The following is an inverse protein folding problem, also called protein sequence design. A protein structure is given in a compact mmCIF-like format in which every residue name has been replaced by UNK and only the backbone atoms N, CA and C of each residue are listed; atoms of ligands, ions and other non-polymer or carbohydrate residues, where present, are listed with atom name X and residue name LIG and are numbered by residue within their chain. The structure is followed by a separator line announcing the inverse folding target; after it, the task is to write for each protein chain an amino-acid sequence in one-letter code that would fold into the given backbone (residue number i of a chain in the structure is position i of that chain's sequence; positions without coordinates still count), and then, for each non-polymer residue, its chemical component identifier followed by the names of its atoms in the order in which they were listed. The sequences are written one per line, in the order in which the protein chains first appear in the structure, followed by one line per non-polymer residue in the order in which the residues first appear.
data_IF_644770003749
#
_entry.id   IF_644770003749
#
_cell.length_a   1.000
_cell.length_b   1.000
_cell.length_c   1.000
_cell.angle_alpha   90.00
_cell.angle_beta   90.00
_cell.angle_gamma   90.00
#
_symmetry.space_group_name_H-M   'P 1'
#
loop_
_entity.id
_entity.type
_entity.pdbx_description
1 polymer ?
#
# COMPACT_ATOMS: atom_id res chain seq x y z
N UNK A 1 17.71 5.78 -93.73
CA UNK A 1 16.89 5.11 -93.47
C UNK A 1 17.37 5.05 -91.11
N UNK A 2 16.51 5.22 -90.16
CA UNK A 2 15.79 4.80 -88.94
C UNK A 2 16.38 5.66 -87.84
N UNK A 3 15.75 6.04 -87.69
CA UNK A 3 15.22 7.06 -86.55
C UNK A 3 16.19 6.57 -85.19
N UNK A 4 15.83 6.69 -83.70
CA UNK A 4 15.62 7.17 -82.76
C UNK A 4 16.15 7.85 -81.51
N UNK A 5 15.81 8.83 -80.96
CA UNK A 5 14.81 9.05 -79.73
C UNK A 5 14.97 8.37 -78.56
N UNK A 6 15.72 9.12 -77.54
CA UNK A 6 15.77 8.97 -76.04
C UNK A 6 16.69 9.62 -75.55
N UNK A 7 16.62 10.17 -74.77
CA UNK A 7 17.30 11.55 -73.97
C UNK A 7 17.03 13.31 -73.55
N UNK A 8 16.02 12.58 -73.74
CA UNK A 8 15.24 14.53 -73.01
C UNK A 8 14.68 14.25 -71.27
N UNK A 9 15.88 14.07 -70.44
CA UNK A 9 15.78 14.22 -68.59
C UNK A 9 16.70 13.60 -68.12
N UNK A 10 18.02 14.69 -67.87
CA UNK A 10 18.75 14.30 -67.00
C UNK A 10 19.38 16.10 -66.98
N UNK A 11 18.80 17.24 -66.78
CA UNK A 11 19.16 18.28 -66.12
C UNK A 11 18.40 19.07 -64.96
N UNK A 12 18.26 17.90 -64.03
CA UNK A 12 17.72 18.31 -62.89
C UNK A 12 18.12 17.43 -61.57
N UNK A 13 18.60 17.86 -60.49
CA UNK A 13 18.88 17.25 -59.11
C UNK A 13 20.73 17.52 -59.00
N UNK A 14 20.78 18.35 -58.65
CA UNK A 14 21.99 18.60 -57.97
C UNK A 14 22.04 19.91 -56.98
N UNK A 15 21.47 19.75 -56.11
CA UNK A 15 21.28 20.60 -55.01
C UNK A 15 21.60 19.67 -53.57
N UNK A 16 22.02 18.51 -53.50
CA UNK A 16 22.09 17.72 -52.00
C UNK A 16 22.37 18.95 -51.08
N UNK A 17 22.07 19.62 -50.42
CA UNK A 17 22.17 20.03 -49.24
C UNK A 17 23.06 19.08 -47.95
N UNK A 18 24.25 19.60 -47.78
CA UNK A 18 24.81 18.73 -47.13
C UNK A 18 24.46 18.56 -45.86
N UNK A 19 23.72 17.47 -45.63
CA UNK A 19 23.48 17.31 -43.92
C UNK A 19 24.31 16.97 -43.22
N UNK A 20 24.06 18.10 -41.89
CA UNK A 20 25.07 18.38 -40.52
C UNK A 20 24.74 17.48 -39.92
N UNK A 21 25.53 16.20 -39.77
CA UNK A 21 25.13 14.77 -39.02
C UNK A 21 26.19 15.24 -37.58
N UNK A 22 25.31 16.04 -36.31
CA UNK A 22 25.83 16.10 -34.81
C UNK A 22 26.05 14.41 -34.18
N UNK A 23 27.13 14.36 -34.03
CA UNK A 23 27.62 13.25 -32.18
C UNK A 23 26.32 12.77 -31.50
N UNK A 24 25.81 11.88 -31.76
CA UNK A 24 24.74 12.05 -30.22
C UNK A 24 25.65 11.29 -29.03
N UNK A 25 25.45 11.97 -27.92
CA UNK A 25 26.68 11.68 -27.01
C UNK A 25 25.78 11.20 -26.04
N UNK A 26 25.33 10.00 -24.82
CA UNK A 26 24.57 9.21 -24.75
C UNK A 26 24.84 10.08 -22.98
N UNK A 27 23.86 10.52 -22.19
CA UNK A 27 23.98 11.06 -21.23
C UNK A 27 23.05 10.54 -19.88
N UNK A 28 23.43 9.84 -19.41
CA UNK A 28 22.07 9.07 -18.34
C UNK A 28 21.73 10.09 -17.40
N UNK A 29 20.28 10.21 -17.03
CA UNK A 29 19.75 10.94 -16.58
C UNK A 29 20.20 11.17 -15.06
N UNK A 30 20.77 9.68 -14.96
CA UNK A 30 20.44 9.48 -13.35
C UNK A 30 21.44 10.06 -13.04
N UNK A 31 21.77 10.73 -11.84
CA UNK A 31 23.17 11.54 -11.05
C UNK A 31 24.04 9.87 -10.72
N UNK A 32 23.61 9.10 -10.36
CA UNK A 32 24.23 7.63 -9.73
C UNK A 32 25.19 6.91 -10.93
N UNK A 33 24.88 7.73 -12.36
CA UNK A 33 25.41 6.86 -13.19
C UNK A 33 26.07 8.07 -14.70
N UNK A 34 26.75 9.01 -13.89
CA UNK A 34 27.17 10.25 -14.21
C UNK A 34 25.83 11.30 -14.95
N UNK A 35 25.18 11.58 -15.01
CA UNK A 35 24.28 12.16 -14.66
C UNK A 35 23.96 13.83 -14.10
N UNK A 36 23.36 14.78 -14.62
CA UNK A 36 23.52 16.16 -14.15
C UNK A 36 22.33 15.79 -12.09
N UNK A 37 23.14 16.08 -11.51
CA UNK A 37 22.73 16.08 -10.00
C UNK A 37 21.72 16.77 -9.61
N UNK A 38 21.18 17.54 -10.25
CA UNK A 38 20.05 18.35 -9.68
C UNK A 38 18.88 17.33 -10.21
N UNK A 39 18.81 16.32 -11.27
CA UNK A 39 17.50 15.38 -11.45
C UNK A 39 17.63 14.66 -10.35
N UNK A 40 18.43 14.52 -9.12
CA UNK A 40 17.98 13.17 -7.99
C UNK A 40 16.83 13.28 -7.28
N UNK A 41 16.28 14.87 -6.73
CA UNK A 41 14.96 15.20 -5.95
C UNK A 41 13.61 14.92 -6.57
N UNK A 42 14.02 15.09 -7.87
CA UNK A 42 12.76 14.63 -8.66
C UNK A 42 12.65 13.20 -9.13
N UNK A 43 13.77 12.51 -9.43
CA UNK A 43 14.08 10.65 -9.44
C UNK A 43 12.88 10.25 -8.15
N UNK A 44 13.81 10.59 -6.99
CA UNK A 44 13.36 10.06 -5.64
C UNK A 44 12.05 10.36 -5.15
N UNK A 45 11.42 11.67 -6.29
CA UNK A 45 10.16 11.80 -5.50
C UNK A 45 9.27 10.92 -6.47
N UNK A 46 9.67 10.37 -7.39
CA UNK A 46 8.73 9.77 -8.73
C UNK A 46 8.70 8.49 -8.06
N UNK A 47 10.52 8.05 -7.79
CA UNK A 47 10.09 6.45 -7.27
C UNK A 47 9.80 6.23 -5.69
N UNK A 48 9.58 7.29 -5.23
CA UNK A 48 8.42 7.32 -3.98
C UNK A 48 7.24 7.20 -4.25
N UNK A 49 6.75 7.91 -4.73
CA UNK A 49 4.98 8.10 -5.26
C UNK A 49 4.89 6.46 -5.83
N UNK A 50 6.00 5.71 -6.97
CA UNK A 50 5.53 4.60 -7.69
C UNK A 50 5.90 3.42 -6.02
N UNK A 51 6.46 3.54 -5.35
CA UNK A 51 6.56 2.83 -3.93
C UNK A 51 5.73 3.10 -3.28
N UNK A 52 4.95 4.07 -3.30
CA UNK A 52 3.86 4.45 -2.30
C UNK A 52 2.62 3.51 -2.58
N UNK A 53 2.72 4.28 -4.09
CA UNK A 53 1.18 3.14 -4.59
C UNK A 53 1.06 1.69 -5.37
N UNK A 54 2.66 0.65 -5.23
CA UNK A 54 2.62 -0.14 -5.63
C UNK A 54 2.72 -0.76 -4.16
N UNK A 55 2.96 -0.37 -3.05
CA UNK A 55 2.80 -1.14 -1.62
C UNK A 55 1.58 -1.77 -1.16
N UNK A 56 0.56 -1.02 -1.53
CA UNK A 56 -0.42 -1.10 -1.47
C UNK A 56 -1.15 -2.59 -2.25
N UNK A 57 -0.60 -2.41 -3.12
CA UNK A 57 -0.92 -4.13 -4.53
C UNK A 57 -0.49 -4.88 -3.72
N UNK A 58 0.97 -4.87 -3.39
CA UNK A 58 2.77 -5.68 -2.67
C UNK A 58 1.50 -6.56 -1.61
N UNK A 59 1.07 -5.89 -0.60
CA UNK A 59 0.15 -6.88 0.15
C UNK A 59 -0.84 -6.93 -0.13
N UNK A 60 -1.85 -6.50 -0.57
CA UNK A 60 -2.97 -7.55 -1.58
C UNK A 60 -2.91 -8.84 -1.99
N UNK A 61 -1.42 -8.47 -2.57
CA UNK A 61 -0.77 -9.63 -3.78
C UNK A 61 -0.34 -10.80 -2.96
N UNK A 62 0.76 -10.51 -2.17
CA UNK A 62 0.73 -11.24 -0.84
C UNK A 62 0.05 -12.08 -0.01
N UNK A 63 -1.38 -11.61 -0.38
CA UNK A 63 -2.28 -12.25 0.50
C UNK A 63 -3.07 -13.31 -1.34
N UNK A 64 -2.61 -13.24 -2.33
CA UNK A 64 -2.85 -14.12 -3.67
C UNK A 64 -1.63 -13.94 -4.94
N UNK A 65 -0.10 -13.90 -4.55
CA UNK A 65 0.52 -14.15 -5.39
C UNK A 65 1.80 -14.56 -4.88
N UNK A 66 2.69 -16.04 -4.90
CA UNK A 66 3.48 -16.39 -4.51
C UNK A 66 4.59 -15.65 -5.11
N UNK A 67 5.73 -15.72 -4.06
CA UNK A 67 7.37 -15.80 -3.80
C UNK A 67 8.24 -16.63 -3.08
N UNK A 68 7.98 -18.12 -3.49
CA UNK A 68 9.63 -18.52 -3.10
C UNK A 68 10.17 -18.59 -1.30
N UNK A 69 9.22 -19.69 -0.67
CA UNK A 69 10.14 -20.54 0.31
C UNK A 69 9.07 -21.51 0.72
N UNK A 70 9.29 -22.62 0.48
CA UNK A 70 8.25 -23.90 0.96
C UNK A 70 6.97 -23.68 0.99
N UNK A 71 6.66 -24.73 0.45
CA UNK A 71 4.65 -24.84 0.71
C UNK A 71 4.45 -25.97 1.50
N UNK A 72 4.60 -25.41 3.02
CA UNK A 72 3.65 -26.21 3.56
C UNK A 72 2.50 -24.84 4.19
N UNK A 73 1.72 -25.90 2.71
CA UNK A 73 0.32 -25.28 1.96
C UNK A 73 -0.53 -24.56 4.09
N UNK A 74 -0.86 -23.00 3.61
CA UNK A 74 -2.29 -23.11 4.72
C UNK A 74 -3.00 -24.33 4.86
N UNK A 75 -3.37 -25.15 5.46
CA UNK A 75 -4.22 -26.35 5.87
C UNK A 75 -5.30 -25.86 5.73
N UNK A 76 -6.66 -26.67 5.17
CA UNK A 76 -8.05 -26.59 5.36
C UNK A 76 -8.36 -25.98 6.65
N UNK A 77 -7.54 -26.39 8.03
CA UNK A 77 -7.56 -26.25 9.35
C UNK A 77 -7.11 -24.61 9.54
N UNK A 78 -5.96 -24.21 8.66
CA UNK A 78 -5.01 -23.37 9.09
C UNK A 78 -6.41 -22.13 8.88
N UNK A 79 -7.11 -22.31 7.69
CA UNK A 79 -8.29 -21.45 6.89
C UNK A 79 -9.08 -21.07 7.95
N UNK A 80 -9.83 -22.61 8.12
CA UNK A 80 -10.97 -22.26 9.10
C UNK A 80 -10.86 -21.73 10.34
N UNK A 81 -9.33 -22.28 11.24
CA UNK A 81 -9.24 -21.42 12.23
C UNK A 81 -9.32 -20.00 11.60
N UNK A 82 -8.44 -19.20 10.70
CA UNK A 82 -8.79 -17.80 10.56
C UNK A 82 -10.35 -17.40 10.73
N UNK A 83 -10.72 -18.37 9.79
CA UNK A 83 -12.48 -17.98 9.27
C UNK A 83 -13.38 -17.81 10.60
N UNK A 84 -13.12 -18.76 12.07
CA UNK A 84 -13.05 -19.14 13.30
C UNK A 84 -13.01 -17.99 13.97
N UNK A 85 -11.63 -17.78 13.95
CA UNK A 85 -10.90 -16.58 14.80
C UNK A 85 -11.79 -14.66 14.13
N UNK A 86 -11.86 -14.72 12.57
CA UNK A 86 -12.61 -13.33 12.75
C UNK A 86 -13.78 -13.43 12.77
N UNK A 87 -14.85 -14.68 12.92
CA UNK A 87 -16.30 -14.96 13.45
C UNK A 87 -16.34 -14.13 14.95
N UNK A 88 -15.37 -15.30 15.46
CA UNK A 88 -15.37 -14.91 17.19
C UNK A 88 -15.35 -13.55 17.71
N UNK A 89 -13.98 -13.19 16.74
CA UNK A 89 -13.75 -11.71 17.12
C UNK A 89 -14.84 -10.16 16.77
N UNK A 90 -15.45 -10.95 15.86
CA UNK A 90 -16.72 -10.07 15.33
C UNK A 90 -17.37 -9.88 16.31
N UNK A 91 -18.03 -11.68 16.76
CA UNK A 91 -19.12 -11.77 17.77
C UNK A 91 -18.69 -10.76 19.10
N UNK A 92 -17.58 -10.98 19.20
CA UNK A 92 -17.26 -10.47 20.44
C UNK A 92 -16.64 -8.88 20.73
N UNK A 93 -16.68 -8.35 19.80
CA UNK A 93 -16.75 -7.15 19.60
C UNK A 93 -18.31 -6.52 19.76
N UNK A 94 -18.81 -7.16 19.12
CA UNK A 94 -19.93 -6.64 19.15
C UNK A 94 -20.83 -6.64 20.66
N UNK A 95 -20.69 -8.01 21.44
CA UNK A 95 -20.93 -7.86 23.08
C UNK A 95 -20.02 -6.63 23.62
N UNK A 96 -18.56 -6.66 23.02
CA UNK A 96 -18.34 -5.20 23.73
C UNK A 96 -19.14 -3.91 23.58
N UNK A 97 -19.27 -4.18 22.19
CA UNK A 97 -19.79 -2.53 21.95
C UNK A 97 -21.51 -2.75 22.78
N UNK A 98 -22.58 -3.97 22.73
CA UNK A 98 -23.44 -3.82 23.54
C UNK A 98 -23.03 -3.71 24.83
N UNK A 99 -22.19 -4.32 25.60
CA UNK A 99 -21.61 -3.89 26.84
C UNK A 99 -21.57 -2.42 27.51
N UNK A 100 -20.93 -1.92 26.11
CA UNK A 100 -20.28 -0.42 26.59
C UNK A 100 -21.35 0.63 26.25
N UNK A 101 -22.35 0.45 25.38
CA UNK A 101 -23.22 1.45 24.31
C UNK A 101 -24.95 1.00 24.36
N UNK A 102 -24.75 -0.48 24.72
CA UNK A 102 -26.15 -1.19 24.63
C UNK A 102 -27.49 -0.94 25.81
N UNK A 103 -28.46 -1.26 25.98
CA UNK A 103 -29.32 -1.09 26.97
C UNK A 103 -29.24 -0.72 28.41
N UNK A 104 -28.38 -1.69 28.68
CA UNK A 104 -27.90 -2.17 30.50
C UNK A 104 -26.18 -1.78 30.17
N UNK A 105 -25.70 -0.51 30.15
CA UNK A 105 -24.24 -0.18 30.11
C UNK A 105 -23.56 -0.47 31.10
N UNK A 106 -22.50 -1.39 31.44
CA UNK A 106 -21.82 -1.68 32.53
C UNK A 106 -20.56 -0.44 32.89
N UNK A 107 -20.38 0.49 33.77
CA UNK A 107 -19.29 1.06 33.93
C UNK A 107 -18.05 0.55 33.79
N UNK A 108 -17.40 -0.71 34.18
CA UNK A 108 -16.26 -1.14 33.90
C UNK A 108 -16.64 -2.70 33.27
N UNK A 109 -15.69 -3.18 32.92
CA UNK A 109 -15.92 -4.79 32.56
C UNK A 109 -14.48 -5.17 31.95
N UNK A 110 -13.81 -6.19 32.49
CA UNK A 110 -12.64 -6.96 31.62
C UNK A 110 -13.00 -8.33 31.46
N UNK A 111 -12.18 -8.46 29.80
CA UNK A 111 -12.50 -9.18 29.05
C UNK A 111 -11.14 -10.17 28.41
N UNK A 112 -11.00 -11.55 28.66
CA UNK A 112 -9.70 -11.93 28.64
C UNK A 112 -9.54 -12.57 27.47
N UNK A 113 -8.86 -12.88 26.59
CA UNK A 113 -8.48 -13.44 25.07
C UNK A 113 -7.33 -14.32 24.74
N UNK A 114 -7.33 -15.44 25.59
CA UNK A 114 -6.00 -15.94 25.66
C UNK A 114 -5.02 -15.22 26.23
N UNK A 115 -3.66 -14.96 26.06
CA UNK A 115 -3.16 -13.45 26.80
C UNK A 115 -2.75 -12.19 26.40
N UNK A 116 -4.14 -11.85 25.46
CA UNK A 116 -4.51 -10.70 25.59
C UNK A 116 -5.92 -10.40 26.46
N UNK A 117 -5.82 -9.10 27.66
CA UNK A 117 -6.34 -8.97 28.24
C UNK A 117 -7.17 -7.50 28.17
N UNK A 118 -8.79 -7.55 27.79
CA UNK A 118 -8.70 -5.85 27.21
C UNK A 118 -9.96 -5.41 28.81
N UNK A 119 -9.56 -4.41 29.16
CA UNK A 119 -10.34 -3.80 30.25
C UNK A 119 -10.96 -2.34 29.92
N UNK A 120 -12.45 -2.27 29.92
CA UNK A 120 -12.96 -0.98 29.60
C UNK A 120 -13.36 -0.23 30.52
N UNK A 121 -13.62 1.25 30.72
CA UNK A 121 -13.97 2.24 31.82
C UNK A 121 -15.14 3.20 30.91
N UNK A 122 -16.00 3.18 31.75
CA UNK A 122 -16.67 4.26 31.23
C UNK A 122 -17.02 5.37 32.46
N UNK A 123 -16.52 6.70 31.72
CA UNK A 123 -16.37 7.99 32.45
C UNK A 123 -17.88 8.70 32.07
N UNK A 124 -18.34 10.22 32.77
CA UNK A 124 -19.03 10.29 31.73
C UNK A 124 -18.56 11.20 30.56
N UNK A 125 -17.74 11.72 30.86
CA UNK A 125 -17.09 12.26 29.52
C UNK A 125 -16.46 11.66 28.22
N UNK A 126 -15.95 10.20 28.69
CA UNK A 126 -14.79 9.07 27.94
C UNK A 126 -14.84 7.98 28.16
N UNK A 127 -14.98 6.83 26.91
CA UNK A 127 -14.68 5.32 27.78
C UNK A 127 -13.24 5.36 27.35
N UNK A 128 -12.27 5.03 27.96
CA UNK A 128 -10.93 3.97 27.73
C UNK A 128 -10.88 2.63 27.64
N UNK A 129 -10.31 2.51 26.99
CA UNK A 129 -10.24 0.65 26.39
C UNK A 129 -8.18 0.87 26.56
N UNK A 130 -8.10 -0.07 27.80
CA UNK A 130 -6.77 -0.87 27.76
C UNK A 130 -6.59 -2.22 26.98
N UNK A 131 -6.13 -2.14 25.86
CA UNK A 131 -5.46 -4.00 25.61
C UNK A 131 -4.33 -3.95 26.08
N UNK A 132 -3.89 -5.12 26.86
CA UNK A 132 -2.81 -5.81 27.44
C UNK A 132 -2.53 -7.04 26.79
N UNK A 133 -1.01 -6.86 26.04
CA UNK A 133 -0.79 -8.06 25.71
C UNK A 133 0.31 -8.92 26.73
N UNK A 134 -0.11 -10.35 27.76
CA UNK A 134 0.47 -10.75 28.54
C UNK A 134 2.06 -11.47 27.73
N UNK A 135 1.75 -11.45 26.48
CA UNK A 135 2.91 -12.34 25.70
C UNK A 135 4.45 -11.87 25.36
N UNK A 136 4.44 -10.19 25.16
CA UNK A 136 5.02 -8.78 24.60
C UNK A 136 5.36 -7.80 25.91
N UNK A 137 4.13 -7.80 26.57
CA UNK A 137 3.44 -6.64 27.33
C UNK A 137 3.16 -5.34 26.59
N UNK A 138 2.95 -5.58 25.49
CA UNK A 138 2.50 -4.24 24.57
C UNK A 138 0.64 -3.80 25.02
N UNK A 139 1.26 -2.64 26.02
CA UNK A 139 -0.26 -1.77 25.78
C UNK A 139 -0.44 -1.04 24.66
N UNK A 140 -1.92 -1.35 24.51
CA UNK A 140 -2.90 0.08 23.62
C UNK A 140 -3.71 0.87 24.05
N UNK A 141 -3.73 1.85 24.62
CA UNK A 141 -5.06 2.43 24.81
C UNK A 141 -5.86 3.08 24.02
N UNK A 142 -6.77 3.07 23.82
CA UNK A 142 -8.33 3.57 22.81
C UNK A 142 -8.86 4.74 23.74
N UNK A 143 -8.57 5.73 23.90
CA UNK A 143 -10.45 6.60 24.15
C UNK A 143 -10.97 7.56 22.86
N UNK A 144 -12.07 7.04 23.45
CA UNK A 144 -13.30 6.87 22.78
C UNK A 144 -14.49 8.44 23.39
N UNK A 145 -14.16 9.65 23.35
CA UNK A 145 -15.27 10.73 23.60
C UNK A 145 -16.60 10.03 23.61
N UNK A 146 -17.61 10.56 24.78
CA UNK A 146 -19.18 10.96 24.55
C UNK A 146 -19.45 11.83 23.80
N UNK A 147 -20.42 11.77 23.18
CA UNK A 147 -21.09 13.31 22.79
C UNK A 147 -22.03 13.91 24.19
N UNK A 148 -21.05 14.81 24.80
CA UNK A 148 -22.52 15.31 25.85
C UNK A 148 -23.48 15.71 24.78
N UNK A 149 -24.66 15.32 24.93
CA UNK A 149 -26.19 16.12 24.93
C UNK A 149 -26.68 16.57 26.15
N UNK A 150 -26.19 18.03 25.80
CA UNK A 150 -26.63 19.09 26.92
C UNK A 150 -28.30 18.79 27.21
N UNK A 151 -28.48 18.66 28.68
CA UNK A 151 -29.75 18.69 28.79
C UNK A 151 -30.28 19.80 28.74
#
# INVERSE_FOLDING_TARGET
MKNSFIGFTASALLFAGAGVSGELTYTPINPSFGGAPLNSSHLLSTANAQRDATARDAVSSSTTGTGTTSPTGTTNADLFVRQLEGRLLSALAGQVTEAIFGSNPSDQGTVTFGTTEVTFERTVDSISLTIVDSLDGTVTEIVVPQLITGS
#
